data_IF_714002777993
#
_entry.id   IF_714002777993
#
_cell.length_a   1.000
_cell.length_b   1.000
_cell.length_c   1.000
_cell.angle_alpha   90.00
_cell.angle_beta   90.00
_cell.angle_gamma   90.00
#
_symmetry.space_group_name_H-M   'P 1'
#
loop_
_entity.id
_entity.type
_entity.pdbx_description
1 polymer ?
#
# COMPACT_ATOMS: atom_id res chain seq x y z
N UNK A 1 -14.23 -39.28 -4.76
CA UNK A 1 -13.13 -38.48 -4.92
C UNK A 1 -13.00 -37.48 -3.72
N UNK A 2 -11.58 -38.06 -2.90
CA UNK A 2 -11.41 -37.45 -1.51
C UNK A 2 -10.37 -36.04 -2.11
N UNK A 3 -11.12 -34.48 -2.08
CA UNK A 3 -10.49 -33.43 -2.30
C UNK A 3 -9.67 -33.50 -0.86
N UNK A 4 -8.19 -33.53 -1.39
CA UNK A 4 -6.80 -33.59 -0.78
C UNK A 4 -6.98 -31.89 0.08
N UNK A 5 -6.79 -32.20 1.84
CA UNK A 5 -6.57 -31.08 2.21
C UNK A 5 -5.33 -30.07 1.62
N UNK A 6 -4.40 -31.01 1.81
CA UNK A 6 -2.90 -30.05 0.81
C UNK A 6 -3.22 -29.52 -0.13
N UNK A 7 -4.59 -29.71 -1.28
CA UNK A 7 -4.29 -29.04 -2.50
C UNK A 7 -5.23 -28.19 -2.23
N UNK A 8 -6.36 -27.69 -0.99
CA UNK A 8 -6.72 -26.74 -0.97
C UNK A 8 -5.65 -26.10 -0.23
N UNK A 9 -4.75 -26.04 0.73
CA UNK A 9 -3.75 -25.03 1.24
C UNK A 9 -2.95 -24.66 0.32
N UNK A 10 -2.54 -25.34 -0.75
CA UNK A 10 -1.50 -24.67 -1.55
C UNK A 10 -2.49 -24.05 -2.62
N UNK A 11 -3.73 -24.19 -3.08
CA UNK A 11 -4.85 -23.08 -3.98
C UNK A 11 -4.49 -21.84 -3.24
N UNK A 12 -5.05 -21.82 -1.69
CA UNK A 12 -5.51 -20.59 -0.77
C UNK A 12 -4.16 -19.72 -0.73
N UNK A 13 -3.05 -20.87 -0.58
CA UNK A 13 -1.36 -19.66 -0.16
C UNK A 13 -1.03 -19.23 -1.92
N UNK A 14 -1.21 -19.69 -2.81
CA UNK A 14 -1.32 -19.50 -4.12
C UNK A 14 -1.73 -18.22 -4.31
N UNK A 15 -2.98 -18.14 -4.26
CA UNK A 15 -4.43 -17.07 -4.23
C UNK A 15 -3.49 -15.62 -3.39
N UNK A 16 -3.09 -16.03 -2.63
CA UNK A 16 -2.70 -14.86 -0.94
C UNK A 16 -1.65 -14.65 -1.58
N UNK A 17 -1.01 -14.97 -2.18
CA UNK A 17 0.85 -14.68 -2.83
C UNK A 17 0.64 -13.70 -3.46
N UNK A 18 -0.52 -14.07 -4.33
CA UNK A 18 -0.81 -13.01 -6.25
C UNK A 18 -1.47 -12.25 -5.28
N UNK A 19 -2.69 -11.88 -4.53
CA UNK A 19 -2.82 -10.73 -3.87
C UNK A 19 -1.71 -9.90 -3.51
N UNK A 20 -1.20 -10.25 -2.61
CA UNK A 20 0.57 -9.68 -2.33
C UNK A 20 1.13 -8.76 -3.07
N UNK A 21 1.48 -9.49 -4.14
CA UNK A 21 2.57 -8.92 -5.19
C UNK A 21 1.66 -8.27 -6.11
N UNK A 22 0.18 -8.03 -6.13
CA UNK A 22 -0.44 -7.05 -7.11
C UNK A 22 -0.87 -5.85 -5.88
N UNK A 23 -0.65 -6.18 -4.53
CA UNK A 23 -0.49 -5.05 -3.92
C UNK A 23 0.53 -4.40 -3.54
N UNK A 24 1.82 -4.78 -3.74
CA UNK A 24 3.27 -4.28 -3.71
C UNK A 24 3.20 -3.36 -5.00
N UNK A 25 2.67 -4.13 -6.12
CA UNK A 25 2.99 -3.24 -7.48
C UNK A 25 1.76 -2.01 -7.48
N UNK A 26 0.58 -2.30 -6.71
CA UNK A 26 -0.19 -0.99 -6.96
C UNK A 26 0.74 0.05 -6.14
N UNK A 27 1.19 -0.37 -5.01
CA UNK A 27 2.11 0.94 -3.86
C UNK A 27 3.58 1.23 -5.10
N UNK A 28 3.92 0.43 -5.40
CA UNK A 28 5.15 0.91 -6.18
C UNK A 28 4.72 1.71 -7.56
N UNK A 29 3.76 1.38 -8.16
CA UNK A 29 2.63 2.40 -9.06
C UNK A 29 2.75 4.04 -8.49
N UNK A 30 1.86 4.02 -7.13
CA UNK A 30 1.72 5.13 -6.43
C UNK A 30 2.98 5.66 -6.58
N UNK A 31 4.31 5.03 -5.82
CA UNK A 31 5.20 5.67 -5.39
C UNK A 31 5.67 6.76 -7.00
N UNK A 32 5.72 6.01 -7.93
CA UNK A 32 6.49 6.25 -8.79
C UNK A 32 5.64 7.32 -9.62
N UNK A 33 4.15 7.06 -9.51
CA UNK A 33 3.09 8.71 -9.88
C UNK A 33 4.01 9.88 -9.02
N UNK A 34 3.66 9.61 -8.07
CA UNK A 34 4.20 10.93 -7.50
C UNK A 34 5.63 11.41 -7.06
N UNK A 35 6.76 10.62 -7.64
CA UNK A 35 7.51 10.73 -7.65
C UNK A 35 7.86 11.39 -9.11
N UNK A 36 7.15 11.16 -9.77
CA UNK A 36 6.84 11.99 -11.66
C UNK A 36 6.20 13.24 -11.41
N UNK A 37 5.56 13.61 -10.45
CA UNK A 37 5.00 14.92 -9.90
C UNK A 37 6.28 15.70 -9.63
N UNK A 38 6.86 15.32 -8.70
CA UNK A 38 7.85 15.81 -8.32
C UNK A 38 9.26 16.17 -9.46
N UNK A 39 9.68 15.16 -10.24
CA UNK A 39 10.18 15.49 -11.55
C UNK A 39 10.00 16.44 -12.06
N UNK A 40 8.79 16.60 -12.14
CA UNK A 40 8.22 17.61 -13.41
C UNK A 40 7.59 18.28 -13.03
N UNK A 41 7.74 19.16 -11.38
CA UNK A 41 6.93 20.44 -11.00
C UNK A 41 6.45 21.49 -11.54
N UNK A 42 7.25 21.94 -12.65
CA UNK A 42 7.15 22.91 -13.30
C UNK A 42 5.96 23.13 -14.59
N UNK A 43 5.64 21.52 -14.38
CA UNK A 43 4.73 21.41 -15.90
C UNK A 43 3.44 21.69 -15.60
N UNK A 44 3.12 22.51 -17.26
CA UNK A 44 1.22 22.99 -17.25
C UNK A 44 0.27 21.68 -16.74
N UNK A 45 0.60 20.65 -17.03
CA UNK A 45 -0.34 19.76 -16.57
C UNK A 45 -0.12 19.14 -14.92
N UNK A 46 0.94 19.76 -14.26
CA UNK A 46 0.93 19.65 -12.98
C UNK A 46 -0.30 19.13 -11.80
N UNK A 47 -0.65 19.71 -11.75
CA UNK A 47 -2.33 19.90 -10.89
C UNK A 47 -2.71 18.88 -11.02
N UNK A 48 -3.34 18.43 -12.68
CA UNK A 48 -4.19 17.34 -13.09
C UNK A 48 -3.34 16.12 -12.88
N UNK A 49 -2.18 15.49 -13.07
CA UNK A 49 -1.07 14.36 -12.35
C UNK A 49 -0.90 14.58 -10.89
N UNK A 50 -0.86 15.41 -10.22
CA UNK A 50 -0.66 15.57 -8.90
C UNK A 50 -1.83 15.52 -7.95
N UNK A 51 -3.19 15.65 -8.59
CA UNK A 51 -4.42 15.17 -8.12
C UNK A 51 -4.41 13.68 -8.88
N UNK A 52 -4.12 12.94 -9.63
CA UNK A 52 -5.16 11.77 -10.04
C UNK A 52 -3.64 10.60 -8.91
N UNK A 53 -2.41 11.16 -8.96
CA UNK A 53 -1.44 10.42 -8.31
C UNK A 53 -1.99 10.47 -6.87
N UNK A 54 -2.39 11.84 -6.08
CA UNK A 54 -2.74 11.70 -4.66
C UNK A 54 -4.51 10.91 -4.51
N UNK A 55 -5.05 10.85 -5.20
CA UNK A 55 -6.45 10.19 -5.56
C UNK A 55 -6.27 8.61 -5.63
N UNK A 56 -5.24 8.04 -6.72
CA UNK A 56 -4.73 7.07 -6.45
C UNK A 56 -4.42 6.00 -5.50
N UNK A 57 -3.28 7.35 -4.54
CA UNK A 57 -3.04 6.53 -3.39
C UNK A 57 -3.69 6.25 -1.96
N UNK A 58 -4.50 7.35 -2.26
CA UNK A 58 -5.89 7.23 -0.94
C UNK A 58 -6.73 6.28 -0.93
N UNK A 59 -6.67 6.09 -2.82
CA UNK A 59 -8.11 4.61 -2.76
C UNK A 59 -7.58 3.37 -2.27
N UNK A 60 -6.16 3.39 -2.52
CA UNK A 60 -5.47 2.19 -2.36
C UNK A 60 -5.06 2.27 -1.17
N UNK A 61 -5.21 3.06 -0.14
CA UNK A 61 -4.90 3.67 1.57
C UNK A 61 -6.23 2.86 1.83
N UNK A 62 -7.16 3.65 1.46
CA UNK A 62 -8.82 3.12 1.90
C UNK A 62 -9.06 2.00 1.69
N UNK A 63 -8.66 0.97 0.85
CA UNK A 63 -8.54 -0.57 0.55
C UNK A 63 -7.63 -1.20 1.75
N UNK A 64 -6.47 -0.57 2.38
CA UNK A 64 -6.17 -1.05 2.81
C UNK A 64 -6.64 -1.33 4.36
N UNK A 65 -7.01 0.12 4.46
CA UNK A 65 -7.68 0.11 6.06
C UNK A 65 -8.96 -0.86 6.19
N UNK A 66 -9.65 -1.08 4.66
CA UNK A 66 -10.99 -1.93 5.12
C UNK A 66 -10.53 -3.36 5.49
N UNK A 67 -9.28 -3.76 4.82
CA UNK A 67 -9.23 -5.09 4.95
C UNK A 67 -8.18 -5.36 6.07
N UNK A 68 -7.75 -3.93 6.70
CA UNK A 68 -6.98 -4.35 8.02
C UNK A 68 -7.92 -4.11 9.47
N UNK A 69 -9.42 -3.62 9.17
CA UNK A 69 -10.02 -3.93 9.92
C UNK A 69 -11.28 -4.80 9.78
N UNK A 70 -11.09 -5.60 8.86
CA UNK A 70 -11.75 -6.76 9.32
C UNK A 70 -11.88 -7.72 10.43
N UNK A 71 -12.92 -8.31 10.77
CA UNK A 71 -12.77 -9.22 11.92
C UNK A 71 -12.19 -10.88 11.42
N UNK A 72 -10.78 -11.24 11.83
CA UNK A 72 -10.23 -11.95 11.18
C UNK A 72 -8.98 -12.25 10.20
N UNK A 73 -8.52 -10.81 10.68
CA UNK A 73 -7.13 -10.66 9.69
C UNK A 73 -6.20 -11.69 10.48
N UNK A 74 -5.29 -12.69 9.81
CA UNK A 74 -3.78 -13.33 9.89
C UNK A 74 -3.05 -12.30 10.37
N UNK A 75 -3.19 -10.83 10.07
CA UNK A 75 -2.05 -10.01 10.75
C UNK A 75 -1.74 -10.23 11.77
N UNK A 76 -0.53 -10.23 12.49
CA UNK A 76 -0.12 -10.10 14.12
C UNK A 76 -0.98 -8.58 14.51
N UNK A 77 -1.55 -8.38 15.70
CA UNK A 77 -2.52 -7.51 15.83
C UNK A 77 -1.67 -5.81 15.97
N UNK A 78 -0.22 -6.17 16.34
CA UNK A 78 0.81 -5.09 16.31
C UNK A 78 0.79 -4.03 15.28
N UNK A 79 1.34 -5.38 14.56
CA UNK A 79 1.54 -5.32 12.69
C UNK A 79 0.15 -4.54 12.60
N UNK A 80 -0.84 -5.02 12.57
CA UNK A 80 -2.12 -4.31 12.12
C UNK A 80 -2.20 -2.77 12.67
N UNK A 81 -1.98 -2.85 13.96
CA UNK A 81 -2.18 -1.40 14.36
C UNK A 81 -1.31 -0.12 13.80
N UNK A 82 0.23 -0.72 13.36
CA UNK A 82 1.00 0.11 13.23
C UNK A 82 0.55 0.49 11.76
N UNK A 83 0.04 -0.67 10.13
CA UNK A 83 -0.48 -0.04 9.42
C UNK A 83 -1.52 0.83 9.13
N UNK A 84 -2.90 0.46 10.22
CA UNK A 84 -3.28 1.65 9.98
C UNK A 84 -2.87 3.24 10.84
N UNK A 85 -2.17 3.20 11.90
CA UNK A 85 -1.72 4.31 12.29
C UNK A 85 -0.90 4.73 10.77
N UNK A 86 -0.45 3.98 9.87
CA UNK A 86 0.48 4.82 8.71
C UNK A 86 -0.74 5.52 7.98
N UNK A 87 -2.22 4.16 7.95
CA UNK A 87 -3.23 4.87 6.85
C UNK A 87 -3.51 5.52 6.89
N UNK A 88 -4.10 6.33 8.45
CA UNK A 88 -3.87 7.89 8.81
C UNK A 88 -3.24 9.00 9.13
N UNK A 89 -1.75 8.27 8.94
CA UNK A 89 -0.92 9.06 8.22
C UNK A 89 -1.30 9.93 6.79
N UNK A 90 -1.00 8.79 6.06
CA UNK A 90 -1.15 8.85 4.85
C UNK A 90 -2.21 9.52 3.90
N UNK A 91 -3.83 9.49 4.61
CA UNK A 91 -4.81 10.13 4.60
C UNK A 91 -4.76 11.58 4.66
N UNK A 92 -4.41 11.60 5.74
CA UNK A 92 -3.86 13.37 6.68
C UNK A 92 -2.73 14.13 5.74
N UNK A 93 -1.91 13.62 5.38
CA UNK A 93 -0.93 13.80 4.52
C UNK A 93 -1.21 14.43 3.10
N UNK A 94 -2.33 13.39 2.45
CA UNK A 94 -3.08 12.94 1.16
C UNK A 94 -3.86 14.69 0.77
N UNK A 95 -4.64 14.66 2.31
CA UNK A 95 -5.33 15.86 2.28
C UNK A 95 -4.87 17.28 2.23
N UNK A 96 -3.91 17.17 3.12
CA UNK A 96 -3.07 18.68 3.45
C UNK A 96 -2.34 18.98 1.71
N UNK A 97 -1.43 18.00 1.02
CA UNK A 97 -1.23 18.01 -0.18
C UNK A 97 -2.40 18.74 -1.40
N UNK A 98 -3.49 17.80 -1.44
CA UNK A 98 -4.67 18.87 -2.35
C UNK A 98 -5.09 20.04 -1.96
N UNK A 99 -4.75 20.50 -0.84
CA UNK A 99 -5.09 21.70 -0.12
C UNK A 99 -3.69 22.85 -0.35
N UNK A 100 -2.53 22.12 -0.22
CA UNK A 100 -1.64 23.34 -0.16
C UNK A 100 -0.16 22.47 -0.85
N UNK A 101 -0.10 22.45 -2.10
CA UNK A 101 0.59 21.31 -2.73
C UNK A 101 2.01 21.77 -2.28
N UNK A 102 2.90 20.18 -2.12
CA UNK A 102 4.87 20.90 -1.83
C UNK A 102 5.07 19.88 -2.22
N UNK A 103 6.42 19.48 -3.20
CA UNK A 103 6.75 18.50 -3.72
C UNK A 103 7.81 17.71 -2.33
N UNK A 104 8.03 18.87 -0.99
CA UNK A 104 8.80 17.83 -0.70
C UNK A 104 8.28 17.37 0.58
N UNK A 105 6.50 17.58 0.92
CA UNK A 105 5.70 16.89 1.90
C UNK A 105 4.89 15.44 0.54
N UNK A 106 5.54 15.08 -0.22
CA UNK A 106 5.06 14.13 -1.02
C UNK A 106 6.74 12.58 -1.05
N UNK A 107 7.69 12.98 -0.38
CA UNK A 107 8.86 12.17 -0.14
C UNK A 107 7.79 11.26 1.00
N UNK A 108 7.52 11.64 1.87
CA UNK A 108 6.77 10.71 2.72
C UNK A 108 5.99 9.77 2.46
N UNK A 109 5.07 10.17 1.68
CA UNK A 109 4.35 9.43 0.80
C UNK A 109 5.24 8.00 0.01
N UNK A 110 6.07 8.44 -1.12
CA UNK A 110 7.05 7.87 -1.77
C UNK A 110 7.15 7.01 -0.68
N UNK A 111 8.23 7.18 0.12
CA UNK A 111 8.93 6.26 1.21
C UNK A 111 7.83 5.35 2.00
N UNK A 112 6.85 5.65 2.50
CA UNK A 112 5.96 4.75 2.88
C UNK A 112 5.40 3.83 1.33
N UNK A 113 5.13 4.40 0.66
CA UNK A 113 4.52 3.26 -0.03
C UNK A 113 5.62 1.98 -0.97
N UNK A 114 6.78 2.75 -0.50
CA UNK A 114 8.13 1.57 -1.29
C UNK A 114 8.40 0.80 -0.06
N UNK A 115 8.24 1.18 1.27
CA UNK A 115 8.53 0.64 2.03
C UNK A 115 7.85 -0.81 2.49
N UNK A 116 6.41 -0.29 2.35
CA UNK A 116 5.15 -1.18 1.92
C UNK A 116 5.25 -2.24 1.18
N UNK A 117 5.63 -1.61 -0.15
CA UNK A 117 5.58 -2.52 -1.28
C UNK A 117 6.51 -3.67 -1.12
N UNK A 118 7.99 -3.17 -0.52
CA UNK A 118 8.67 -4.41 -0.15
C UNK A 118 8.43 -5.25 0.56
N UNK A 119 7.99 -4.58 1.99
CA UNK A 119 7.38 -5.77 2.97
C UNK A 119 6.34 -6.45 2.23
N UNK A 120 5.65 -5.91 1.31
CA UNK A 120 4.65 -6.90 0.98
C UNK A 120 5.19 -8.31 -0.29
N UNK A 121 6.07 -7.62 -0.70
CA UNK A 121 6.92 -8.71 -1.77
C UNK A 121 8.09 -9.45 -1.24
N UNK A 122 8.11 -9.39 0.27
CA UNK A 122 8.57 -10.41 0.69
C UNK A 122 7.80 -11.70 1.63
N UNK A 123 8.19 -12.86 0.99
CA UNK A 123 7.58 -14.28 1.39
C UNK A 123 7.26 -13.85 3.14
N UNK A 124 6.14 -14.54 4.39
CA UNK A 124 5.52 -14.04 5.07
C UNK A 124 6.87 -14.81 6.04
N UNK A 125 7.59 -14.03 6.26
CA UNK A 125 8.65 -14.45 7.52
C UNK A 125 7.93 -15.49 8.50
N UNK A 126 8.34 -16.39 8.86
CA UNK A 126 7.72 -17.29 10.07
C UNK A 126 7.91 -16.37 11.31
N UNK A 127 6.74 -16.29 11.97
CA UNK A 127 7.21 -15.70 13.03
C UNK A 127 6.60 -17.12 13.82
N UNK A 128 8.31 -17.08 14.39
CA UNK A 128 8.12 -18.80 15.52
C UNK A 128 9.68 -19.46 15.12
N UNK A 129 10.66 -19.31 15.38
CA UNK A 129 12.34 -19.75 14.99
C UNK A 129 12.66 -19.62 16.18
N UNK A 130 12.67 -19.84 17.40
CA UNK A 130 13.36 -19.53 18.61
C UNK A 130 12.51 -19.31 19.91
#
# INVERSE_FOLDING_TARGET
>A
MHANPLDAYETAGKSSRSSRELEATALFKAARQLQDCIANWNATDLRARLSAALNYNQRLWTFFQAELSEPGSVLPAELRAKLLSLSVFVDRRTFELMAKPDPAKLNSLIEINRQVAAGLSQPPTPAGGA
#
